data_IF_434216613529
#
_entry.id   IF_434216613529
#
_cell.length_a   1.000
_cell.length_b   1.000
_cell.length_c   1.000
_cell.angle_alpha   90.00
_cell.angle_beta   90.00
_cell.angle_gamma   90.00
#
_symmetry.space_group_name_H-M   'P 1'
#
loop_
_entity.id
_entity.type
_entity.pdbx_description
1 polymer ?
#
# COMPACT_ATOMS: atom_id res chain seq x y z
N UNK A 1 -9.13 -16.83 -17.83
CA UNK A 1 -10.61 -16.43 -17.35
C UNK A 1 -11.43 -15.13 -18.08
N UNK A 2 -12.76 -15.27 -17.73
CA UNK A 2 -13.48 -14.15 -18.23
C UNK A 2 -13.70 -13.38 -17.00
N UNK A 3 -14.01 -11.75 -17.14
CA UNK A 3 -14.74 -11.25 -15.91
C UNK A 3 -16.09 -10.29 -16.61
N UNK A 4 -16.83 -9.39 -16.16
CA UNK A 4 -17.45 -8.91 -16.39
C UNK A 4 -16.81 -7.09 -17.05
N UNK A 5 -17.38 -6.50 -17.61
CA UNK A 5 -16.43 -4.99 -17.51
C UNK A 5 -16.29 -4.27 -16.79
N UNK A 6 -15.16 -3.88 -16.45
CA UNK A 6 -14.97 -2.55 -15.08
C UNK A 6 -14.63 -1.49 -15.69
N UNK A 7 -15.20 -0.49 -15.58
CA UNK A 7 -14.82 1.04 -15.95
C UNK A 7 -13.47 1.20 -15.54
N UNK A 8 -12.75 2.32 -16.04
CA UNK A 8 -11.43 2.81 -16.13
C UNK A 8 -10.75 2.06 -14.31
N UNK A 9 -9.41 1.90 -14.72
CA UNK A 9 -8.45 1.77 -13.50
C UNK A 9 -8.29 3.11 -12.42
N UNK A 10 -8.31 3.37 -11.80
CA UNK A 10 -7.58 4.51 -11.05
C UNK A 10 -6.26 5.21 -11.19
N UNK A 11 -5.62 4.61 -12.06
CA UNK A 11 -4.66 5.17 -12.19
C UNK A 11 -4.93 5.99 -13.60
N UNK A 12 -5.88 5.68 -14.68
CA UNK A 12 -6.38 6.46 -15.88
C UNK A 12 -7.45 7.53 -14.59
N UNK A 13 -8.13 7.51 -14.03
CA UNK A 13 -8.38 8.74 -13.14
C UNK A 13 -7.42 9.77 -12.97
N UNK A 14 -6.49 8.77 -12.11
CA UNK A 14 -5.87 10.18 -11.44
C UNK A 14 -4.83 10.92 -12.76
N UNK A 15 -4.48 9.96 -13.81
CA UNK A 15 -3.97 10.94 -14.81
C UNK A 15 -4.38 11.86 -15.43
N UNK A 16 -5.76 11.41 -15.38
CA UNK A 16 -7.21 12.82 -16.01
C UNK A 16 -7.18 13.73 -15.11
N UNK A 17 -6.31 13.48 -13.60
CA UNK A 17 -7.23 14.78 -12.95
C UNK A 17 -5.92 15.81 -12.67
N UNK A 18 -4.32 15.44 -12.81
CA UNK A 18 -3.14 16.02 -13.01
C UNK A 18 -3.08 16.13 -11.95
N UNK A 19 -1.59 17.40 -11.36
CA UNK A 19 -1.29 17.48 -10.28
C UNK A 19 -1.62 17.70 -9.08
N UNK A 20 -3.41 17.97 -8.84
CA UNK A 20 -3.87 18.42 -8.08
C UNK A 20 -5.00 17.41 -7.22
N UNK A 21 -4.91 16.05 -7.79
CA UNK A 21 -5.50 14.88 -7.25
C UNK A 21 -6.77 15.41 -7.74
N UNK A 22 -7.86 14.48 -6.92
CA UNK A 22 -9.00 14.22 -6.89
C UNK A 22 -9.60 15.02 -6.21
N UNK A 23 -10.95 15.64 -6.09
CA UNK A 23 -12.23 15.45 -5.38
C UNK A 23 -11.98 15.11 -3.97
N UNK A 24 -11.69 15.45 -2.76
CA UNK A 24 -12.00 14.67 -1.53
C UNK A 24 -12.94 14.13 -1.25
N UNK A 25 -14.21 14.44 -1.98
CA UNK A 25 -15.79 13.45 -1.68
C UNK A 25 -15.49 12.45 -2.42
N UNK A 26 -14.78 12.36 -3.45
CA UNK A 26 -14.39 11.42 -4.95
C UNK A 26 -13.71 10.27 -4.04
N UNK A 27 -12.71 10.96 -3.59
CA UNK A 27 -11.67 10.04 -2.63
C UNK A 27 -12.34 9.33 -1.40
N UNK A 28 -12.97 9.43 -0.74
CA UNK A 28 -13.54 8.92 0.43
C UNK A 28 -14.47 8.23 -0.04
N UNK A 29 -15.11 8.44 -1.13
CA UNK A 29 -16.21 7.38 -1.75
C UNK A 29 -15.57 6.25 -2.11
N UNK A 30 -14.57 6.05 -2.78
CA UNK A 30 -13.74 5.73 -3.82
C UNK A 30 -12.91 4.68 -2.28
N UNK A 31 -12.37 5.33 -1.57
CA UNK A 31 -11.55 4.40 -0.40
C UNK A 31 -12.48 4.14 0.27
N UNK A 32 -13.95 3.93 0.93
CA UNK A 32 -15.02 3.78 1.61
C UNK A 32 -15.29 2.41 0.96
N UNK A 33 -15.45 2.06 -0.28
CA UNK A 33 -16.37 1.24 -1.28
C UNK A 33 -14.55 0.34 -0.87
N UNK A 34 -13.57 0.40 -1.82
CA UNK A 34 -12.11 -0.22 -1.11
C UNK A 34 -12.30 -0.77 0.09
N UNK A 35 -12.31 -0.42 0.93
CA UNK A 35 -12.17 -0.78 2.20
C UNK A 35 -13.26 -2.09 2.90
N UNK A 36 -14.56 -1.44 1.86
CA UNK A 36 -15.37 -2.89 1.86
C UNK A 36 -14.95 -3.95 1.52
N UNK A 37 -14.85 -4.02 0.41
CA UNK A 37 -14.04 -4.85 -0.57
C UNK A 37 -12.77 -5.94 0.16
N UNK A 38 -11.95 -5.07 0.63
CA UNK A 38 -10.83 -5.50 1.58
C UNK A 38 -11.49 -5.85 2.68
N UNK A 39 -11.92 -5.81 3.70
CA UNK A 39 -12.64 -6.01 4.51
C UNK A 39 -13.46 -7.78 4.12
N UNK A 40 -14.43 -7.32 2.79
CA UNK A 40 -14.23 -8.93 2.57
C UNK A 40 -13.70 -9.96 2.51
N UNK A 41 -12.41 -9.72 1.41
CA UNK A 41 -11.54 -10.31 1.02
C UNK A 41 -10.58 -10.70 2.48
N UNK A 42 -10.26 -10.15 3.63
CA UNK A 42 -9.82 -10.55 4.66
C UNK A 42 -10.66 -11.49 5.49
N UNK A 43 -11.47 -11.35 5.75
CA UNK A 43 -12.56 -11.70 6.66
C UNK A 43 -13.39 -12.73 6.36
N UNK A 44 -14.11 -13.05 4.79
CA UNK A 44 -15.00 -14.04 4.31
C UNK A 44 -13.69 -14.84 3.75
N UNK A 45 -13.05 -14.29 2.26
CA UNK A 45 -12.70 -14.58 1.73
C UNK A 45 -10.61 -15.51 2.09
N UNK A 46 -10.21 -14.83 3.62
CA UNK A 46 -9.18 -15.10 3.84
C UNK A 46 -7.94 -15.27 3.36
N UNK A 47 -8.18 -13.95 2.30
CA UNK A 47 -7.42 -13.60 1.01
C UNK A 47 -6.52 -12.24 1.47
N UNK A 48 -5.73 -12.30 1.21
CA UNK A 48 -4.46 -11.07 1.05
C UNK A 48 -4.16 -10.38 -0.05
N UNK A 49 -4.76 -8.95 -0.72
CA UNK A 49 -4.48 -9.18 -2.22
C UNK A 49 -2.95 -9.11 -2.68
N UNK A 50 -2.26 -8.18 -1.79
CA UNK A 50 -0.82 -7.58 -1.53
C UNK A 50 -0.23 -6.63 -2.60
N UNK A 51 -1.21 -6.24 -3.03
CA UNK A 51 -0.08 -5.59 -4.37
C UNK A 51 -1.56 -4.46 -4.95
N UNK A 52 -2.51 -4.03 -3.63
CA UNK A 52 -3.49 -2.86 -3.90
C UNK A 52 -2.66 -1.53 -4.11
N UNK A 53 -3.17 -0.88 -5.35
CA UNK A 53 -2.47 0.29 -6.52
C UNK A 53 -3.80 0.76 -7.15
N UNK A 54 -3.36 2.08 -7.65
CA UNK A 54 -3.99 2.64 -8.94
C UNK A 54 -4.93 1.68 -9.91
N UNK A 55 -3.98 0.82 -10.29
CA UNK A 55 -3.90 0.26 -11.73
C UNK A 55 -4.86 -1.14 -11.76
N UNK A 56 -4.89 -1.84 -10.28
CA UNK A 56 -5.58 -2.79 -9.43
C UNK A 56 -6.69 -2.69 -9.06
N UNK A 57 -7.50 -1.38 -8.93
CA UNK A 57 -9.32 -0.64 -8.70
C UNK A 57 -9.55 0.16 -9.75
N UNK A 58 -10.75 -0.57 -10.18
CA UNK A 58 -11.83 0.13 -11.04
C UNK A 58 -12.60 0.92 -10.32
N UNK A 59 -12.65 2.03 -11.54
CA UNK A 59 -14.24 2.78 -10.64
C UNK A 59 -15.05 3.03 -11.90
N UNK A 60 -16.21 2.83 -11.43
CA UNK A 60 -17.00 3.36 -12.41
C UNK A 60 -18.01 4.68 -11.53
N UNK A 61 -18.29 5.83 -12.41
CA UNK A 61 -19.57 6.58 -11.81
C UNK A 61 -20.52 6.80 -12.95
N UNK A 62 -21.44 6.20 -12.58
CA UNK A 62 -22.54 6.28 -13.10
C UNK A 62 -24.25 7.22 -12.40
N UNK A 63 -24.02 8.04 -13.25
CA UNK A 63 -25.37 8.83 -12.37
C UNK A 63 -24.88 9.36 -10.95
N UNK A 64 -25.87 8.61 -10.08
CA UNK A 64 -25.36 9.12 -8.45
C UNK A 64 -24.59 8.39 -7.81
N UNK A 65 -24.00 7.15 -8.67
CA UNK A 65 -23.61 5.87 -7.59
C UNK A 65 -22.17 5.55 -8.09
N UNK A 66 -21.24 5.26 -7.32
CA UNK A 66 -19.75 4.89 -7.35
C UNK A 66 -19.89 3.61 -7.27
N UNK A 67 -19.64 2.95 -7.95
CA UNK A 67 -19.05 1.48 -8.02
C UNK A 67 -17.24 1.07 -8.29
N UNK A 68 -17.49 0.69 -7.16
CA UNK A 68 -15.56 0.34 -7.05
C UNK A 68 -14.83 -0.98 -6.98
N UNK A 69 -14.16 -1.56 -7.70
CA UNK A 69 -13.68 -3.08 -7.53
C UNK A 69 -12.48 -3.28 -7.57
N UNK A 70 -12.04 -4.17 -6.84
CA UNK A 70 -10.46 -4.83 -6.84
C UNK A 70 -10.12 -5.85 -7.65
N UNK A 71 -9.62 -5.95 -8.79
CA UNK A 71 -8.86 -6.67 -9.51
C UNK A 71 -7.50 -6.84 -9.71
N UNK A 72 -7.25 -8.09 -10.02
CA UNK A 72 -5.78 -8.52 -10.41
C UNK A 72 -5.69 -9.51 -9.29
N UNK A 73 -6.36 -10.54 -8.42
CA UNK A 73 -5.69 -11.39 -7.78
C UNK A 73 -3.96 -12.13 -7.93
N UNK A 74 -3.45 -11.58 -8.72
CA UNK A 74 -3.04 -12.74 -9.42
C UNK A 74 -0.93 -12.94 -8.58
N UNK A 75 -0.76 -11.59 -7.55
CA UNK A 75 -0.38 -11.74 -6.05
C UNK A 75 -0.81 -11.90 -5.10
N UNK A 76 -2.20 -12.58 -5.01
CA UNK A 76 -2.84 -12.16 -3.93
C UNK A 76 -2.24 -13.96 -3.13
N UNK A 77 -2.57 -13.84 -1.95
CA UNK A 77 -2.37 -14.94 -1.14
C UNK A 77 -2.95 -15.33 0.18
N UNK A 78 -2.91 -16.05 0.17
CA UNK A 78 -3.59 -16.76 1.47
C UNK A 78 -3.28 -16.52 3.07
N UNK A 79 -4.28 -15.80 4.12
CA UNK A 79 -3.32 -15.33 5.23
C UNK A 79 -3.20 -16.81 5.69
N UNK A 80 -2.02 -16.51 6.66
CA UNK A 80 -0.77 -17.77 7.32
C UNK A 80 -0.27 -18.21 5.94
N UNK A 81 -0.11 -18.35 4.37
CA UNK A 81 0.99 -18.99 3.80
C UNK A 81 2.19 -18.17 3.82
N UNK A 82 3.25 -18.73 3.90
CA UNK A 82 4.22 -17.88 3.42
C UNK A 82 4.45 -18.04 1.72
N UNK A 83 4.66 -16.36 1.92
CA UNK A 83 5.40 -16.26 0.34
C UNK A 83 6.72 -16.28 0.33
N UNK A 84 7.23 -16.48 -0.85
CA UNK A 84 8.53 -16.35 -1.75
C UNK A 84 9.14 -15.60 -1.57
N UNK A 85 8.32 -14.52 -2.21
CA UNK A 85 8.64 -13.10 -2.59
C UNK A 85 8.57 -12.11 -2.20
N UNK A 86 9.13 -10.83 -2.09
CA UNK A 86 8.52 -9.60 -1.47
C UNK A 86 7.42 -8.91 -2.18
N UNK A 87 6.02 -9.05 -1.67
CA UNK A 87 4.94 -8.60 -1.84
C UNK A 87 5.05 -6.87 -2.28
N UNK A 88 3.66 -6.78 -2.93
CA UNK A 88 3.31 -5.07 -3.11
C UNK A 88 4.15 -4.02 -4.11
N UNK A 89 3.71 -3.17 -4.90
CA UNK A 89 4.13 -2.63 -5.80
C UNK A 89 5.17 -1.29 -4.53
N UNK A 90 6.02 -0.69 -4.71
CA UNK A 90 7.22 -0.49 -4.13
C UNK A 90 6.72 0.88 -3.19
N UNK A 91 6.09 1.79 -4.13
CA UNK A 91 5.37 2.89 -3.19
C UNK A 91 4.28 2.70 -2.23
N UNK A 92 3.81 1.70 -2.19
CA UNK A 92 2.72 1.32 -1.67
C UNK A 92 2.72 0.02 -0.45
N UNK A 93 4.42 -0.10 -0.27
CA UNK A 93 5.08 -1.15 0.33
C UNK A 93 5.18 -1.01 1.94
N UNK A 94 4.79 -1.87 2.87
CA UNK A 94 4.87 -1.74 4.37
C UNK A 94 6.10 -1.80 4.99
N UNK A 95 6.02 -1.39 5.91
CA UNK A 95 7.56 -1.19 6.69
C UNK A 95 7.94 -2.78 6.97
N UNK A 96 6.73 -3.50 7.41
CA UNK A 96 6.89 -4.88 8.03
C UNK A 96 7.23 -5.64 6.46
N UNK A 97 6.89 -5.64 5.16
CA UNK A 97 7.88 -6.56 3.72
C UNK A 97 9.09 -5.94 3.57
N UNK A 98 9.11 -4.28 3.55
CA UNK A 98 10.49 -3.66 3.86
C UNK A 98 11.70 -4.18 4.75
N UNK A 99 11.29 -4.61 5.74
CA UNK A 99 12.05 -5.51 7.35
C UNK A 99 12.05 -6.95 7.18
N UNK A 100 11.17 -7.33 6.04
CA UNK A 100 11.36 -9.19 6.04
C UNK A 100 10.45 -9.17 7.19
N UNK A 101 9.66 -8.68 7.70
CA UNK A 101 8.99 -9.54 9.05
C UNK A 101 7.55 -10.07 8.86
N UNK A 102 6.98 -10.81 9.42
CA UNK A 102 6.02 -11.20 9.06
C UNK A 102 4.76 -10.36 8.65
N UNK A 103 4.14 -10.47 7.61
CA UNK A 103 3.14 -9.10 7.29
C UNK A 103 1.73 -9.90 7.35
N UNK A 104 0.69 -9.13 7.74
CA UNK A 104 -0.64 -9.93 7.66
C UNK A 104 -1.32 -8.77 6.42
N UNK A 105 -2.60 -9.16 6.93
CA UNK A 105 -3.93 -8.91 6.04
C UNK A 105 -3.90 -6.90 5.63
N UNK A 106 -3.20 -6.74 6.93
CA UNK A 106 -2.86 -5.37 7.19
C UNK A 106 -1.78 -4.38 6.05
N UNK A 107 -1.01 -5.43 5.32
CA UNK A 107 -0.05 -4.47 4.68
C UNK A 107 -1.36 -4.22 3.26
N UNK A 108 -2.41 -4.63 3.10
CA UNK A 108 -3.75 -4.19 1.97
C UNK A 108 -3.75 -2.84 2.61
N UNK A 109 -3.98 -2.55 4.09
CA UNK A 109 -4.57 -1.43 4.83
C UNK A 109 -3.64 -0.15 4.60
N UNK A 110 -2.55 -0.40 4.48
CA UNK A 110 -1.24 0.18 4.59
C UNK A 110 -0.96 0.96 2.83
N UNK A 111 -1.28 -0.18 1.60
CA UNK A 111 -1.10 0.04 0.44
C UNK A 111 -2.01 1.18 0.22
N UNK A 112 -3.66 0.92 0.85
CA UNK A 112 -4.63 1.61 0.57
C UNK A 112 -4.39 3.21 1.23
N UNK A 113 -3.75 2.99 2.31
CA UNK A 113 -3.48 4.73 2.72
C UNK A 113 -2.62 5.70 1.91
N UNK A 114 -1.70 4.76 1.36
CA UNK A 114 -0.74 5.23 0.71
C UNK A 114 -1.63 5.86 -0.60
N UNK A 115 -2.05 5.38 -0.91
CA UNK A 115 -3.23 5.14 -2.52
C UNK A 115 -4.48 6.27 -2.23
N UNK A 116 -4.39 6.32 -0.94
CA UNK A 116 -5.85 7.70 -0.54
C UNK A 116 -4.84 8.70 -0.37
N UNK A 117 -4.00 9.11 -0.10
CA UNK A 117 -2.85 10.15 -0.03
C UNK A 117 -2.40 10.50 -1.69
N UNK A 118 -2.48 9.48 -2.14
CA UNK A 118 -1.95 10.11 -3.92
C UNK A 118 -3.12 10.18 -4.82
N UNK A 119 -4.39 9.65 -4.37
CA UNK A 119 -5.81 9.90 -4.90
C UNK A 119 -6.12 11.57 -4.36
N UNK A 120 -5.76 11.80 -3.28
CA UNK A 120 -5.96 12.99 -2.88
C UNK A 120 -5.56 14.26 -3.20
N UNK A 121 -4.14 13.95 -3.53
CA UNK A 121 -2.81 15.15 -3.80
C UNK A 121 -2.18 15.03 -5.35
N UNK A 122 -2.34 13.80 -6.53
CA UNK A 122 -1.48 13.63 -7.09
C UNK A 122 -0.23 13.15 -7.61
N UNK A 123 0.34 13.05 -5.73
CA UNK A 123 1.58 12.71 -5.64
C UNK A 123 2.00 11.80 -4.95
N UNK A 124 2.87 10.49 -5.15
CA UNK A 124 3.02 9.11 -4.47
C UNK A 124 3.70 10.00 -2.77
N UNK A 125 2.91 9.28 -1.56
CA UNK A 125 3.46 9.16 -0.04
C UNK A 125 4.58 8.79 -0.10
N UNK A 126 5.06 7.66 -0.41
CA UNK A 126 6.60 7.57 -0.43
C UNK A 126 7.14 6.97 -1.64
N UNK A 127 8.41 7.89 -2.80
CA UNK A 127 9.08 7.76 -3.49
C UNK A 127 10.65 7.68 -3.74
N UNK A 128 10.70 6.56 -3.04
CA UNK A 128 12.12 6.15 -2.47
C UNK A 128 12.80 5.60 -3.58
N UNK A 129 14.12 6.30 -4.16
CA UNK A 129 15.13 6.06 -4.80
C UNK A 129 16.58 5.48 -4.00
N UNK A 130 17.61 4.66 -4.33
CA UNK A 130 18.78 4.57 -3.99
C UNK A 130 19.75 5.42 -4.42
N UNK A 131 20.96 5.52 -3.29
CA UNK A 131 21.95 5.88 -3.85
C UNK A 131 23.68 5.55 -3.69
N UNK A 132 24.49 6.19 -3.88
CA UNK A 132 25.66 5.69 -3.56
C UNK A 132 25.88 5.21 -1.59
N UNK A 133 25.30 5.72 -0.98
CA UNK A 133 25.09 6.09 0.44
C UNK A 133 24.46 4.74 1.13
N UNK A 134 22.80 4.75 0.65
CA UNK A 134 22.35 3.87 1.17
C UNK A 134 21.02 3.36 -0.05
N UNK A 135 20.59 2.21 0.28
CA UNK A 135 19.75 1.23 -0.50
C UNK A 135 18.13 1.87 -0.70
N UNK A 136 17.25 1.13 -1.29
CA UNK A 136 16.11 1.90 -1.71
C UNK A 136 15.21 1.62 -0.27
N UNK A 137 15.71 0.60 0.31
CA UNK A 137 14.87 -0.02 1.60
C UNK A 137 15.00 0.77 2.83
N UNK A 138 16.81 1.11 3.03
CA UNK A 138 17.13 2.62 3.58
C UNK A 138 16.31 3.63 3.84
N UNK A 139 16.17 4.27 2.41
CA UNK A 139 15.58 5.37 2.36
C UNK A 139 13.82 5.40 2.28
N UNK A 140 13.35 4.05 1.80
CA UNK A 140 11.64 4.02 2.20
C UNK A 140 11.72 4.17 3.48
N UNK A 141 12.22 3.39 4.02
CA UNK A 141 12.31 3.43 5.84
C UNK A 141 12.52 4.92 6.45
N UNK A 142 13.28 5.66 6.14
CA UNK A 142 13.86 6.63 6.62
C UNK A 142 12.16 7.77 5.80
N UNK A 143 12.00 7.50 4.59
CA UNK A 143 10.71 8.48 4.73
C UNK A 143 9.49 8.04 5.57
N UNK A 144 9.33 6.92 5.91
CA UNK A 144 8.13 5.99 6.72
C UNK A 144 8.65 6.78 7.87
N UNK A 145 9.89 7.13 8.61
CA UNK A 145 10.19 7.59 9.57
C UNK A 145 9.68 8.72 9.72
N UNK A 146 10.40 9.41 8.72
CA UNK A 146 9.68 11.32 8.71
C UNK A 146 8.26 11.66 8.60
N UNK A 147 6.97 10.92 8.20
CA UNK A 147 6.14 10.89 8.00
C UNK A 147 5.25 10.76 9.29
N UNK A 148 5.59 9.28 9.84
CA UNK A 148 4.61 8.42 11.19
C UNK A 148 5.40 8.47 12.38
N UNK A 149 7.00 8.95 12.44
CA UNK A 149 7.99 8.51 13.16
C UNK A 149 8.34 7.32 13.76
N UNK A 150 9.05 6.68 15.03
CA UNK A 150 9.96 5.87 14.65
C UNK A 150 9.16 4.53 14.66
N UNK A 151 10.34 2.96 13.94
CA UNK A 151 9.60 2.19 13.48
C UNK A 151 9.67 1.62 15.05
N UNK A 152 8.22 0.32 15.51
CA UNK A 152 7.94 0.12 16.91
C UNK A 152 9.03 -1.04 16.63
N UNK A 153 9.38 -1.25 18.00
CA UNK A 153 10.62 -2.17 18.61
C UNK A 153 10.45 -3.28 18.41
N UNK A 154 9.31 -3.64 18.45
CA UNK A 154 8.83 -4.90 18.39
C UNK A 154 9.08 -5.61 16.82
N UNK A 155 8.57 -4.84 15.28
CA UNK A 155 8.48 -4.87 14.34
C UNK A 155 10.11 -4.57 14.03
N UNK A 156 10.75 -4.02 14.48
CA UNK A 156 12.42 -3.97 13.91
C UNK A 156 13.10 -5.37 14.48
N UNK A 157 12.81 -5.70 16.02
CA UNK A 157 13.51 -7.11 16.22
C UNK A 157 12.74 -8.34 15.56
N UNK A 158 11.50 -8.43 14.54
CA UNK A 158 11.09 -9.20 14.12
C UNK A 158 11.71 -9.19 12.55
N UNK A 159 12.25 -8.39 12.16
CA UNK A 159 13.33 -8.35 10.94
C UNK A 159 14.25 -9.25 10.35
N UNK A 160 14.34 -9.68 9.35
CA UNK A 160 15.15 -10.80 9.25
C UNK A 160 15.94 -10.05 8.02
N UNK A 161 16.07 -8.14 8.14
CA UNK A 161 17.34 -7.45 7.49
C UNK A 161 18.12 -7.03 8.67
N UNK A 162 19.13 -7.82 9.51
CA UNK A 162 19.75 -7.27 10.64
C UNK A 162 20.45 -5.58 10.55
N UNK A 163 21.15 -5.73 9.19
CA UNK A 163 21.48 -4.07 8.40
C UNK A 163 20.38 -2.80 8.70
N UNK A 164 18.89 -3.58 8.49
CA UNK A 164 18.40 -2.23 8.80
C UNK A 164 18.13 -1.36 9.92
N UNK A 165 18.08 -2.65 10.89
CA UNK A 165 17.96 -2.14 12.65
C UNK A 165 19.10 -1.01 12.93
N UNK A 166 19.95 -0.68 11.93
CA UNK A 166 21.06 0.30 12.74
C UNK A 166 20.28 1.63 12.16
N UNK A 167 19.25 1.58 11.03
CA UNK A 167 18.76 2.64 11.16
C UNK A 167 17.45 3.29 12.03
N UNK A 168 17.03 2.25 12.23
CA UNK A 168 15.89 2.57 13.90
C UNK A 168 16.45 2.57 14.70
N UNK A 169 18.24 2.46 14.86
CA UNK A 169 18.49 2.80 16.11
C UNK A 169 18.79 4.62 15.89
N UNK A 170 18.94 5.30 15.34
CA UNK A 170 19.46 6.29 14.68
C UNK A 170 19.05 7.47 15.41
N UNK A 171 18.02 7.20 15.85
CA UNK A 171 16.60 7.90 16.90
C UNK A 171 16.83 7.37 18.43
N UNK A 172 18.08 8.25 18.69
CA UNK A 172 18.53 8.11 20.28
C UNK A 172 17.76 7.66 21.69
N UNK A 173 17.45 6.59 21.74
CA UNK A 173 16.87 6.23 23.04
C UNK A 173 17.01 4.30 23.20
N UNK A 174 18.28 4.01 23.41
CA UNK A 174 18.77 3.42 24.19
C UNK A 174 20.05 3.78 24.93
N UNK A 175 19.29 4.71 26.15
CA UNK A 175 19.81 4.67 27.59
C UNK A 175 18.68 3.92 28.14
#
# INVERSE_FOLDING_TARGET
MVFKPSGDNLLTLNAKSGRDGLPLTNVKIIIKHLLEGLNHLHTTCKIIHTDIKPENVCVTFKDEECSVKIMDLGNACCVGKKVSEPIQTRPYRCPEVILGAYFKANADIWSTACMAFELATGQLLFEPFPSSNYSRDEHHLALIIASIGIIPKEMALASKKFFLLKMVNFAGLLN
#
